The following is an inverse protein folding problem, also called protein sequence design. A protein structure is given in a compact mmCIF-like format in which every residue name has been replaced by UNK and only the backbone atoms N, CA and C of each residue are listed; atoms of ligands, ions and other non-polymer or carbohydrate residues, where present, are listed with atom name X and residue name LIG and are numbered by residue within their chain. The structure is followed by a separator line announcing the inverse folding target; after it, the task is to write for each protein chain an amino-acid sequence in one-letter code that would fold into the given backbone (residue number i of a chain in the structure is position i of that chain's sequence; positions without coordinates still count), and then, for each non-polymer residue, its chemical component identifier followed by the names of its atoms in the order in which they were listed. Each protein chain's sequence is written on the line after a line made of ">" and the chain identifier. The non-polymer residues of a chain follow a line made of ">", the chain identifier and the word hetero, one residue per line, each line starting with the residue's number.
data_IF_180307155131
#
_entry.id   IF_180307155131
#
_cell.length_a   1.000
_cell.length_b   1.000
_cell.length_c   1.000
_cell.angle_alpha   90.00
_cell.angle_beta   90.00
_cell.angle_gamma   90.00
#
_symmetry.space_group_name_H-M   'P 1'
#
loop_
_entity.id
_entity.type
_entity.pdbx_description
1 polymer ?
#
# COMPACT_ATOMS: atom_id res chain seq x y z
N UNK A 1 -17.02 9.72 19.03
CA UNK A 1 -16.44 8.57 19.00
C UNK A 1 -14.72 9.37 18.45
N UNK A 2 -13.46 8.74 18.12
CA UNK A 2 -12.40 9.23 17.64
C UNK A 2 -12.39 8.70 16.28
N UNK A 3 -12.26 9.59 15.07
CA UNK A 3 -11.68 9.27 13.93
C UNK A 3 -10.66 8.53 13.49
N UNK A 4 -10.58 7.11 13.15
CA UNK A 4 -9.86 6.05 13.10
C UNK A 4 -9.15 6.16 11.78
N UNK A 5 -9.13 6.98 11.23
CA UNK A 5 -8.76 7.88 9.49
C UNK A 5 -6.86 7.74 9.84
N UNK A 6 -6.31 8.82 11.56
CA UNK A 6 -5.35 9.07 11.36
C UNK A 6 -4.58 7.90 11.88
N UNK A 7 -5.05 6.89 12.99
CA UNK A 7 -4.83 5.55 13.25
C UNK A 7 -4.36 4.65 12.22
N UNK A 8 -4.94 4.61 11.13
CA UNK A 8 -4.93 3.60 9.82
C UNK A 8 -3.95 4.52 8.57
N UNK A 9 -3.89 5.91 9.00
CA UNK A 9 -2.74 6.31 7.90
C UNK A 9 -0.95 6.07 8.53
N UNK A 10 -1.36 6.51 9.60
CA UNK A 10 -0.13 5.77 10.38
C UNK A 10 0.66 4.60 10.26
N UNK A 11 -0.69 3.54 10.37
CA UNK A 11 -0.47 1.93 9.83
C UNK A 11 0.68 1.90 8.54
N UNK A 12 0.22 2.79 7.47
CA UNK A 12 0.79 3.04 6.04
C UNK A 12 2.17 3.39 6.10
N UNK A 13 1.95 4.41 6.51
CA UNK A 13 3.08 5.08 6.99
C UNK A 13 3.99 4.47 7.73
N UNK A 14 3.98 3.88 9.05
CA UNK A 14 5.18 2.61 9.22
C UNK A 14 5.09 1.54 8.37
N UNK A 15 4.16 1.07 7.81
CA UNK A 15 4.45 0.12 6.63
C UNK A 15 5.89 0.87 5.55
N UNK A 16 5.52 1.79 4.49
CA UNK A 16 6.32 2.80 3.80
C UNK A 16 7.30 2.77 3.58
N UNK A 17 7.53 4.03 5.11
CA UNK A 17 8.06 5.02 5.72
C UNK A 17 9.05 4.61 6.50
N UNK A 18 9.09 3.86 7.57
CA UNK A 18 9.74 3.53 8.70
C UNK A 18 10.92 2.04 8.12
N UNK A 19 12.18 2.26 9.05
CA UNK A 19 13.01 1.20 8.66
C UNK A 19 12.48 -0.22 9.67
N UNK A 20 11.62 0.11 10.16
CA UNK A 20 11.18 -1.37 10.50
C UNK A 20 10.04 -2.09 10.06
N UNK A 21 9.40 -1.08 8.85
CA UNK A 21 8.24 -1.13 7.76
C UNK A 21 8.87 -2.32 6.79
N UNK A 22 7.52 -2.96 6.22
CA UNK A 22 7.87 -4.03 4.95
C UNK A 22 8.55 -3.57 3.59
N UNK A 23 8.17 -2.26 3.21
CA UNK A 23 8.79 -1.63 2.52
C UNK A 23 10.73 -1.67 2.69
N UNK A 24 10.88 -1.03 3.68
CA UNK A 24 12.41 -1.15 3.87
C UNK A 24 13.33 -2.74 3.95
N UNK A 25 12.41 -3.70 4.42
CA UNK A 25 12.69 -5.02 4.42
C UNK A 25 12.85 -5.53 3.37
N UNK A 26 12.05 -5.36 2.21
CA UNK A 26 11.95 -5.11 0.65
C UNK A 26 13.29 -5.12 0.24
N UNK A 27 13.96 -3.65 0.68
CA UNK A 27 14.72 -2.83 0.15
C UNK A 27 16.04 -3.60 0.83
N UNK A 28 16.43 -3.89 1.81
CA UNK A 28 17.28 -4.92 1.86
C UNK A 28 17.61 -6.26 1.45
N UNK A 29 16.16 -6.45 1.08
CA UNK A 29 16.23 -8.12 0.08
C UNK A 29 15.49 -8.76 1.18
N UNK A 30 14.92 -8.88 2.19
CA UNK A 30 13.85 -9.97 2.70
C UNK A 30 12.31 -9.23 2.61
N UNK A 31 11.68 -10.48 2.73
CA UNK A 31 10.22 -10.83 2.06
C UNK A 31 9.36 -10.46 3.50
N UNK A 32 8.69 -9.37 3.59
CA UNK A 32 7.93 -9.55 5.30
C UNK A 32 6.37 -10.07 4.58
N UNK A 33 5.90 -10.58 4.31
CA UNK A 33 4.72 -11.05 4.15
C UNK A 33 3.63 -10.31 5.32
N UNK A 34 3.78 -10.92 6.36
CA UNK A 34 3.00 -9.86 7.41
C UNK A 34 3.15 -8.11 7.46
N UNK A 35 4.27 -7.99 7.59
CA UNK A 35 4.23 -6.18 7.30
C UNK A 35 3.23 -5.97 6.17
N UNK A 36 3.46 -6.49 4.65
CA UNK A 36 2.89 -6.00 3.49
C UNK A 36 0.97 -6.91 3.92
N UNK A 37 0.69 -7.81 4.64
CA UNK A 37 -1.06 -8.00 4.94
C UNK A 37 -1.40 -6.76 5.57
N UNK A 38 -0.24 -6.40 6.65
CA UNK A 38 -0.58 -5.09 7.48
C UNK A 38 -0.94 -4.05 6.76
N UNK A 39 -0.34 -3.49 5.52
CA UNK A 39 0.05 -2.13 4.66
C UNK A 39 -1.60 -2.57 3.82
N UNK A 40 -2.17 -3.98 3.43
CA UNK A 40 -2.46 -4.19 2.77
C UNK A 40 -3.76 -3.83 3.24
N UNK A 41 -4.14 -4.27 4.33
CA UNK A 41 -5.34 -4.31 4.95
C UNK A 41 -5.53 -2.74 5.63
N UNK A 42 -4.98 -2.02 5.91
CA UNK A 42 -4.89 -0.70 6.55
C UNK A 42 -5.21 0.17 4.62
N UNK A 43 -4.62 -0.19 3.70
CA UNK A 43 -5.62 0.66 2.61
C UNK A 43 -6.82 0.06 2.67
N UNK A 44 -7.47 -1.05 2.67
CA UNK A 44 -8.60 -1.76 2.30
C UNK A 44 -9.87 -1.03 3.62
N UNK A 45 -9.18 -0.96 4.47
CA UNK A 45 -10.08 -0.28 5.96
C UNK A 45 -10.01 1.19 5.77
N UNK A 46 -8.79 1.94 4.98
CA UNK A 46 -8.79 3.45 4.77
C UNK A 46 -9.90 3.69 3.44
N UNK A 47 -9.81 2.78 2.43
CA UNK A 47 -10.92 2.65 1.32
C UNK A 47 -12.22 2.59 2.13
N UNK A 48 -12.41 1.98 2.81
CA UNK A 48 -14.18 1.78 3.30
C UNK A 48 -14.80 3.04 3.87
N UNK A 49 -13.29 4.00 4.50
CA UNK A 49 -13.95 5.05 5.10
C UNK A 49 -13.49 6.17 4.29
N UNK A 50 -13.06 6.17 3.04
CA UNK A 50 -13.58 7.11 2.27
C UNK A 50 -14.32 7.23 1.12
N UNK A 51 -15.09 5.80 0.87
CA UNK A 51 -16.82 6.04 0.87
C UNK A 51 -18.01 6.90 1.19
N UNK A 52 -17.21 7.61 2.84
CA UNK A 52 -17.93 8.62 2.97
C UNK A 52 -17.42 9.81 3.06
N UNK A 53 -16.27 9.88 2.92
CA UNK A 53 -15.84 11.80 2.36
C UNK A 53 -15.19 11.61 1.39
N UNK A 54 -15.28 13.17 0.39
CA UNK A 54 -14.86 14.04 -0.56
C UNK A 54 -13.72 14.05 -0.69
N UNK A 55 -12.34 13.63 0.53
CA UNK A 55 -11.55 14.05 0.02
C UNK A 55 -10.43 12.43 0.59
N UNK A 56 -9.50 12.42 -0.33
CA UNK A 56 -8.40 11.81 0.30
C UNK A 56 -6.78 12.93 0.97
N UNK A 57 -6.40 12.13 2.04
CA UNK A 57 -5.23 12.26 2.64
C UNK A 57 -4.21 12.87 1.80
N UNK A 58 -3.52 13.68 1.68
CA UNK A 58 -2.19 14.02 0.58
C UNK A 58 -0.71 13.39 1.66
N UNK A 59 -1.23 13.03 2.93
CA UNK A 59 -0.12 11.96 2.96
C UNK A 59 -0.09 10.65 2.47
N UNK A 60 -1.41 10.11 2.41
CA UNK A 60 -1.57 8.77 2.16
C UNK A 60 -0.80 8.76 0.17
N UNK A 61 -1.67 9.75 0.12
CA UNK A 61 -1.20 10.17 -1.38
C UNK A 61 0.59 9.93 -1.89
N UNK A 62 1.28 10.66 -1.02
CA UNK A 62 2.51 10.39 -0.85
C UNK A 62 3.24 9.36 -0.23
N UNK A 63 2.73 8.34 0.38
CA UNK A 63 2.68 7.27 1.00
C UNK A 63 2.65 6.41 -0.05
N UNK A 64 1.92 6.30 -1.07
CA UNK A 64 1.75 5.53 -1.50
C UNK A 64 2.10 5.41 -3.40
N UNK A 65 2.14 6.34 -3.74
CA UNK A 65 2.73 6.92 -4.93
C UNK A 65 3.95 6.21 -5.71
N UNK A 66 5.19 5.84 -4.96
CA UNK A 66 6.17 5.25 -5.36
C UNK A 66 6.04 3.45 -5.16
N UNK A 67 5.25 3.30 -4.08
CA UNK A 67 5.13 1.88 -3.51
C UNK A 67 5.16 0.69 -4.30
N UNK A 68 4.09 0.48 -5.45
CA UNK A 68 3.91 -0.39 -6.45
C UNK A 68 5.63 -0.44 -7.49
N UNK A 69 5.85 0.45 -7.58
CA UNK A 69 7.24 0.46 -8.70
C UNK A 69 8.21 0.09 -7.70
N UNK A 70 8.57 0.50 -6.46
CA UNK A 70 9.31 0.34 -5.30
C UNK A 70 9.29 -1.38 -5.34
N UNK A 71 8.30 -2.40 -5.49
CA UNK A 71 8.10 -3.64 -4.88
C UNK A 71 8.70 -4.10 -6.19
N UNK A 72 8.18 -4.38 -7.23
CA UNK A 72 8.09 -4.38 -8.59
C UNK A 72 10.18 -4.70 -9.21
N UNK A 73 10.55 -3.70 -8.88
CA UNK A 73 11.81 -3.35 -9.01
C UNK A 73 12.80 -4.49 -7.96
N UNK A 74 12.61 -4.84 -6.77
CA UNK A 74 12.92 -5.79 -6.11
C UNK A 74 12.47 -7.52 -6.89
N UNK A 75 11.56 -7.59 -7.53
CA UNK A 75 11.19 -8.76 -8.56
C UNK A 75 12.35 -9.55 -8.80
N UNK A 76 13.16 -8.78 -9.33
CA UNK A 76 14.21 -9.46 -10.10
C UNK A 76 15.39 -9.90 -9.63
N UNK A 77 15.49 -8.93 -7.96
CA UNK A 77 16.76 -9.74 -7.13
C UNK A 77 15.88 -10.81 -6.40
N UNK A 78 14.85 -10.93 -6.51
CA UNK A 78 14.23 -11.96 -5.20
C UNK A 78 14.27 -12.85 -6.53
N UNK A 79 13.74 -12.64 -7.57
CA UNK A 79 13.70 -14.31 -8.74
C UNK A 79 15.39 -14.62 -8.37
N UNK A 80 16.33 -14.13 -8.80
CA UNK A 80 17.97 -14.69 -8.53
C UNK A 80 18.45 -15.55 -7.58
N UNK A 81 17.69 -14.80 -6.39
CA UNK A 81 17.81 -15.96 -5.03
C UNK A 81 16.87 -17.15 -4.98
N UNK A 82 15.78 -17.01 -5.66
CA UNK A 82 14.76 -17.96 -5.93
C UNK A 82 13.72 -18.00 -6.55
N UNK A 83 13.07 -18.38 -7.20
CA UNK A 83 12.22 -18.53 -8.31
C UNK A 83 10.54 -18.23 -7.54
N UNK A 84 10.54 -19.24 -6.13
CA UNK A 84 9.48 -19.15 -5.39
C UNK A 84 9.11 -17.60 -4.77
N UNK A 85 10.22 -16.76 -4.24
CA UNK A 85 9.97 -15.73 -3.48
C UNK A 85 10.16 -14.08 -4.78
N UNK A 86 10.83 -14.92 -5.89
CA UNK A 86 10.52 -13.68 -6.96
C UNK A 86 9.09 -13.43 -7.46
N UNK A 87 8.09 -14.87 -7.55
CA UNK A 87 6.87 -14.77 -7.63
C UNK A 87 6.04 -14.12 -6.58
N UNK A 88 6.22 -14.13 -4.98
CA UNK A 88 5.93 -13.81 -4.02
C UNK A 88 5.82 -12.46 -4.02
N UNK A 89 7.11 -12.17 -4.35
CA UNK A 89 6.87 -9.97 -4.44
C UNK A 89 6.78 -9.81 -5.64
N UNK A 90 6.37 -10.41 -7.02
CA UNK A 90 5.67 -9.94 -8.31
C UNK A 90 4.29 -10.40 -8.01
N UNK A 91 3.79 -11.30 -6.85
CA UNK A 91 2.12 -11.19 -6.51
C UNK A 91 2.13 -9.81 -5.48
N UNK A 92 2.85 -10.06 -4.72
CA UNK A 92 2.98 -8.31 -3.85
C UNK A 92 2.97 -7.10 -4.45
N UNK A 93 3.61 -6.93 -5.43
CA UNK A 93 3.36 -5.67 -6.41
C UNK A 93 1.94 -5.73 -7.28
N UNK A 94 1.15 -6.43 -7.71
CA UNK A 94 0.17 -6.72 -8.36
C UNK A 94 -0.65 -6.49 -7.19
N UNK A 95 -0.82 -7.22 -5.95
CA UNK A 95 -1.97 -6.44 -5.12
C UNK A 95 -1.87 -5.37 -4.48
N UNK A 96 -0.43 -4.81 -4.25
CA UNK A 96 -0.20 -3.05 -3.93
C UNK A 96 -0.97 -2.68 -4.84
N UNK A 97 -0.74 -2.68 -5.90
CA UNK A 97 -1.26 -1.64 -7.78
C UNK A 97 -2.81 -1.33 -7.33
N UNK A 98 -3.48 -3.11 -7.09
CA UNK A 98 -5.12 -2.76 -6.97
C UNK A 98 -5.29 -2.78 -5.91
N UNK A 99 -4.97 -2.76 -4.87
CA UNK A 99 -5.32 -2.08 -3.82
C UNK A 99 -5.40 -0.62 -3.82
N UNK A 100 -4.14 -0.12 -4.37
CA UNK A 100 -4.27 1.74 -4.07
C UNK A 100 -5.01 1.99 -5.26
N UNK A 101 -4.89 1.53 -6.75
CA UNK A 101 -5.70 1.50 -7.49
C UNK A 101 -7.71 1.97 -7.34
N UNK A 102 -8.00 1.04 -6.80
CA UNK A 102 -9.51 0.72 -5.90
C UNK A 102 -9.61 1.84 -5.02
N UNK A 103 -8.78 1.72 -4.24
CA UNK A 103 -8.51 3.33 -3.10
C UNK A 103 -8.75 4.63 -3.74
N UNK A 104 -7.92 4.48 -4.84
CA UNK A 104 -7.68 6.09 -5.73
C UNK A 104 -9.29 6.29 -6.84
N UNK A 105 -9.84 5.10 -7.18
CA UNK A 105 -10.92 4.91 -8.11
C UNK A 105 -12.15 5.19 -7.18
N UNK A 106 -12.57 4.36 -6.21
CA UNK A 106 -13.29 5.21 -5.41
C UNK A 106 -13.64 6.33 -4.79
N UNK A 107 -12.40 6.93 -4.29
CA UNK A 107 -12.39 8.47 -3.87
C UNK A 107 -13.08 9.16 -5.12
N UNK A 108 -12.15 8.99 -5.91
CA UNK A 108 -12.36 9.64 -7.41
C UNK A 108 -14.09 9.33 -7.73
N UNK A 109 -14.89 8.02 -7.89
CA UNK A 109 -15.99 8.22 -8.10
C UNK A 109 -16.98 8.62 -7.38
N UNK A 110 -16.29 9.46 -5.82
CA UNK A 110 -17.20 10.06 -5.14
C UNK A 110 -17.15 11.61 -5.54
N UNK A 111 -16.00 12.21 -6.03
CA UNK A 111 -15.55 13.66 -6.25
C UNK A 111 -16.41 13.73 -7.57
N UNK A 112 -16.62 13.04 -8.90
CA UNK A 112 -17.43 13.69 -9.78
C UNK A 112 -19.06 12.79 -9.82
N UNK A 113 -19.30 12.51 -8.59
CA UNK A 113 -20.76 12.38 -7.92
C UNK A 113 -21.78 13.22 -8.29
N UNK A 114 -20.93 14.74 -7.77
CA UNK A 114 -21.57 16.00 -7.67
C UNK A 114 -21.07 16.95 -8.66
N UNK A 115 -20.58 16.84 -9.87
CA UNK A 115 -20.63 17.05 -11.49
C UNK A 115 -21.47 16.64 -12.42
#
# INVERSE_FOLDING_TARGET
>A
MNDPIPAIINRIYAQTMEKSGFLWKLRIGEVDEKGFQMFIGAIEDLTSHYRERETISKLVVACLFEVPWEIENTVDHFKKKDEASGKQVSNMACRAREAIQNMLWEGLEEYYKDV
#
